data_IF_557068853908
#
_entry.id   IF_557068853908
#
_cell.length_a   1.000
_cell.length_b   1.000
_cell.length_c   1.000
_cell.angle_alpha   90.00
_cell.angle_beta   90.00
_cell.angle_gamma   90.00
#
_symmetry.space_group_name_H-M   'P 1'
#
loop_
_entity.id
_entity.type
_entity.pdbx_description
1 polymer ?
#
# COMPACT_ATOMS: atom_id res chain seq x y z
N UNK A 1 16.09 9.42 4.59
CA UNK A 1 15.70 8.37 3.33
C UNK A 1 16.09 7.13 3.09
N UNK A 2 17.82 6.95 3.10
CA UNK A 2 18.75 5.91 2.85
C UNK A 2 18.95 4.90 4.54
N UNK A 3 18.89 5.26 5.18
CA UNK A 3 19.21 4.54 6.37
C UNK A 3 18.15 3.50 6.50
N UNK A 4 17.10 3.82 6.40
CA UNK A 4 16.08 2.41 7.27
C UNK A 4 16.22 1.49 6.25
N UNK A 5 16.35 1.46 5.15
CA UNK A 5 16.23 0.57 3.77
C UNK A 5 17.39 -0.47 3.66
N UNK A 6 18.83 0.32 4.57
CA UNK A 6 19.97 -0.60 4.47
C UNK A 6 19.74 -1.40 5.89
N UNK A 7 19.61 -1.29 6.79
CA UNK A 7 18.78 -1.82 8.25
C UNK A 7 17.49 -2.67 7.59
N UNK A 8 16.62 -2.30 6.63
CA UNK A 8 15.73 -3.41 6.55
C UNK A 8 15.60 -4.79 6.76
N UNK A 9 15.18 -5.85 7.64
CA UNK A 9 15.29 -7.10 7.72
C UNK A 9 15.04 -8.14 5.72
N UNK A 10 15.71 -8.91 6.06
CA UNK A 10 15.89 -9.75 4.71
C UNK A 10 14.29 -10.33 4.58
N UNK A 11 13.58 -10.66 5.40
CA UNK A 11 12.25 -11.19 5.27
C UNK A 11 11.25 -10.56 5.27
N UNK A 12 10.37 -10.39 4.47
CA UNK A 12 9.52 -9.85 4.05
C UNK A 12 8.09 -10.98 4.30
N UNK A 13 7.32 -9.83 4.84
CA UNK A 13 5.83 -10.20 5.28
C UNK A 13 4.51 -9.75 4.27
N UNK A 14 3.96 -10.91 4.05
CA UNK A 14 2.74 -10.51 3.11
C UNK A 14 1.62 -10.80 4.41
N UNK A 15 1.24 -9.58 3.76
CA UNK A 15 -0.52 -8.84 4.62
C UNK A 15 -1.53 -8.99 3.50
N UNK A 16 -2.63 -9.43 3.62
CA UNK A 16 -4.00 -9.20 2.59
C UNK A 16 -5.01 -8.73 3.64
N UNK A 17 -5.03 -7.31 3.00
CA UNK A 17 -5.67 -6.28 4.04
C UNK A 17 -6.94 -6.06 2.94
N UNK A 18 -8.09 -5.33 3.13
CA UNK A 18 -9.26 -4.90 3.02
C UNK A 18 -9.38 -3.96 2.60
N UNK A 19 -9.82 -3.00 1.34
CA UNK A 19 -10.42 -2.50 1.02
C UNK A 19 -11.43 -1.54 1.55
N UNK A 20 -11.40 -0.61 2.43
CA UNK A 20 -12.43 0.12 2.94
C UNK A 20 -13.19 0.77 1.77
N UNK A 21 -12.13 1.80 1.11
CA UNK A 21 -13.38 2.74 0.47
C UNK A 21 -11.90 3.23 -0.90
N UNK A 22 -12.76 3.67 -1.85
CA UNK A 22 -11.71 3.97 -3.21
C UNK A 22 -12.36 5.69 -3.21
N UNK A 23 -11.35 6.22 -3.41
CA UNK A 23 -11.28 7.89 -3.80
C UNK A 23 -10.29 8.06 -4.80
N UNK A 24 -10.68 9.38 -5.45
CA UNK A 24 -9.93 9.55 -6.17
C UNK A 24 -9.01 11.10 -5.43
N UNK A 25 -7.81 11.62 -5.92
CA UNK A 25 -6.92 12.21 -5.62
C UNK A 25 -6.10 13.24 -6.90
N UNK A 26 -5.85 14.62 -6.10
CA UNK A 26 -5.60 15.31 -7.49
C UNK A 26 -6.63 16.37 -7.99
N UNK A 27 -6.47 17.23 -8.35
CA UNK A 27 -7.20 18.35 -9.64
C UNK A 27 -6.93 17.95 -10.78
N UNK A 28 -5.56 18.27 -10.70
CA UNK A 28 -5.32 18.19 -11.60
C UNK A 28 -4.57 16.91 -12.49
N UNK A 29 -4.03 15.94 -12.06
CA UNK A 29 -3.74 14.77 -12.33
C UNK A 29 -4.41 13.69 -11.54
N UNK A 30 -6.00 13.63 -11.65
CA UNK A 30 -6.40 12.48 -11.09
C UNK A 30 -6.19 11.19 -10.69
N UNK A 31 -5.29 10.86 -9.53
CA UNK A 31 -4.92 9.52 -9.32
C UNK A 31 -6.17 9.02 -8.53
N UNK A 32 -5.67 7.66 -8.41
CA UNK A 32 -6.69 6.55 -7.68
C UNK A 32 -5.72 6.55 -6.32
N UNK A 33 -6.69 6.23 -5.30
CA UNK A 33 -6.04 6.20 -3.94
C UNK A 33 -7.06 5.18 -3.34
N UNK A 34 -6.85 4.29 -2.64
CA UNK A 34 -7.51 3.58 -1.86
C UNK A 34 -7.09 3.67 -0.32
N UNK A 35 -8.22 3.62 0.47
CA UNK A 35 -7.76 3.41 1.70
C UNK A 35 -8.26 1.84 2.61
N UNK A 36 -6.96 1.37 2.92
CA UNK A 36 -7.07 0.49 3.80
C UNK A 36 -6.67 -0.09 5.44
N UNK A 37 -7.60 -1.12 6.09
CA UNK A 37 -7.25 -1.09 7.18
C UNK A 37 -5.80 -2.03 7.30
N UNK A 38 -5.05 -1.44 7.92
CA UNK A 38 -4.02 -1.93 8.11
C UNK A 38 -3.34 -2.44 9.71
N UNK A 39 -3.85 -3.16 10.38
CA UNK A 39 -3.69 -3.56 12.18
C UNK A 39 -4.63 -2.51 12.67
N UNK A 40 -5.65 -2.24 12.14
CA UNK A 40 -7.00 -1.29 12.99
C UNK A 40 -6.32 -0.31 12.89
N UNK A 41 -5.53 0.78 11.87
CA UNK A 41 -5.52 1.71 11.26
C UNK A 41 -5.54 1.68 9.94
N UNK A 42 -6.08 2.67 9.44
CA UNK A 42 -6.93 3.25 8.08
C UNK A 42 -5.30 3.91 7.25
N UNK A 43 -4.79 3.50 6.77
CA UNK A 43 -4.11 3.87 5.73
C UNK A 43 -4.33 4.41 4.20
N UNK A 44 -3.99 5.50 3.22
CA UNK A 44 -4.35 5.56 2.48
C UNK A 44 -3.10 4.67 1.55
N UNK A 45 -3.21 4.31 0.39
CA UNK A 45 -2.53 4.32 -0.86
C UNK A 45 -2.76 4.90 -2.32
N UNK A 46 -2.03 5.20 -2.50
CA UNK A 46 -1.87 6.18 -3.98
C UNK A 46 -1.50 5.56 -5.22
N UNK A 47 -2.26 5.26 -6.14
CA UNK A 47 -1.93 4.11 -7.38
C UNK A 47 -1.81 5.55 -8.47
N UNK A 48 -0.69 5.14 -8.95
CA UNK A 48 -0.71 5.77 -10.49
C UNK A 48 -2.00 5.65 -11.68
N UNK A 49 -2.57 6.65 -12.46
CA UNK A 49 -3.54 6.58 -13.12
C UNK A 49 -3.48 5.20 -14.04
N UNK A 50 -2.69 4.55 -14.46
CA UNK A 50 -2.61 3.17 -14.77
C UNK A 50 -3.16 1.80 -14.64
N UNK A 51 -3.42 2.44 -12.81
CA UNK A 51 -3.40 1.08 -12.03
C UNK A 51 -4.78 1.08 -12.04
N UNK A 52 -5.14 2.33 -12.40
CA UNK A 52 -7.21 2.97 -11.93
C UNK A 52 -7.97 1.92 -11.88
N UNK A 53 -7.78 0.65 -13.57
CA UNK A 53 -8.85 -0.27 -13.64
C UNK A 53 -8.74 -1.35 -13.12
N UNK A 54 -7.72 -1.36 -12.33
CA UNK A 54 -7.08 -2.97 -11.49
C UNK A 54 -7.64 -2.54 -10.33
N UNK A 55 -7.37 -1.34 -9.48
CA UNK A 55 -8.17 -1.01 -7.97
C UNK A 55 -9.36 -0.98 -8.28
N UNK A 56 -10.20 -0.70 -9.03
CA UNK A 56 -11.70 -0.45 -9.07
C UNK A 56 -12.44 -2.08 -9.17
N UNK A 57 -11.82 -2.86 -9.85
CA UNK A 57 -11.93 -4.01 -9.78
C UNK A 57 -11.62 -5.13 -8.28
N UNK A 58 -10.60 -4.66 -7.74
CA UNK A 58 -10.17 -4.90 -6.79
C UNK A 58 -11.14 -4.71 -5.20
N UNK A 59 -11.15 -6.10 -4.58
CA UNK A 59 -11.51 -6.25 -3.21
C UNK A 59 -10.86 -6.13 -2.17
N UNK A 60 -9.18 -6.83 -2.33
CA UNK A 60 -8.68 -7.09 -1.61
C UNK A 60 -6.91 -6.36 -2.06
N UNK A 61 -6.23 -6.01 -1.45
CA UNK A 61 -5.09 -5.88 -1.54
C UNK A 61 -3.84 -6.52 -0.65
N UNK A 62 -3.33 -7.14 -1.08
CA UNK A 62 -1.60 -7.80 -1.04
C UNK A 62 -0.87 -6.91 -1.19
N UNK A 63 -0.37 -6.53 0.16
CA UNK A 63 0.80 -5.79 0.82
C UNK A 63 2.05 -6.61 1.36
N UNK A 64 3.21 -6.47 0.66
CA UNK A 64 4.31 -7.30 0.72
C UNK A 64 5.25 -6.10 1.46
N UNK A 65 5.33 -6.03 3.00
CA UNK A 65 5.83 -5.67 4.11
C UNK A 65 7.17 -5.91 4.23
N UNK A 66 8.80 -5.02 4.92
CA UNK A 66 9.87 -5.37 5.10
C UNK A 66 9.76 -5.08 6.57
N UNK A 67 9.88 -5.51 7.52
CA UNK A 67 10.38 -5.25 8.94
C UNK A 67 11.58 -3.88 8.49
N UNK A 68 11.25 -3.20 9.02
CA UNK A 68 12.47 -1.94 8.68
C UNK A 68 13.23 -1.67 10.23
N UNK A 69 14.18 -0.93 10.56
CA UNK A 69 14.67 -0.77 11.58
C UNK A 69 14.02 0.05 12.83
N UNK A 70 13.62 -0.25 13.90
CA UNK A 70 12.66 0.31 15.29
C UNK A 70 11.40 -0.04 14.99
N UNK A 71 10.61 -1.36 14.44
CA UNK A 71 9.60 -1.29 13.91
C UNK A 71 8.54 -0.83 13.37
N UNK A 72 9.16 -0.33 11.77
CA UNK A 72 8.56 -0.02 11.42
C UNK A 72 8.05 -0.79 10.18
N UNK A 73 7.08 -1.27 9.61
CA UNK A 73 6.72 -2.06 8.37
C UNK A 73 7.09 -1.06 7.43
N UNK A 74 8.26 -1.56 6.46
CA UNK A 74 8.75 -0.87 5.15
C UNK A 74 7.46 -1.75 3.72
N UNK A 75 7.07 -0.51 3.30
CA UNK A 75 5.91 -1.16 1.80
C UNK A 75 6.47 -1.22 0.93
N UNK A 76 7.14 -3.06 0.47
CA UNK A 76 7.78 -3.32 -0.58
C UNK A 76 7.50 -3.35 -1.82
N UNK A 77 5.78 -3.95 -1.74
CA UNK A 77 5.26 -4.70 -3.24
C UNK A 77 3.83 -4.28 -2.99
N UNK A 78 3.00 -3.96 -3.46
CA UNK A 78 1.61 -3.94 -3.57
C UNK A 78 1.06 -4.65 -5.09
N UNK A 79 0.26 -5.82 -4.75
CA UNK A 79 -0.96 -6.77 -5.69
C UNK A 79 -2.43 -6.39 -5.38
N UNK A 80 -2.84 -5.91 -6.49
CA UNK A 80 -4.27 -6.11 -6.24
C UNK A 80 -5.26 -7.56 -6.70
N UNK A 81 -6.27 -7.42 -5.77
CA UNK A 81 -7.03 -9.06 -6.02
C UNK A 81 -8.36 -8.53 -5.80
#
# INVERSE_FOLDING_TARGET
MAINFQFADKETTVKTVSIISENTIGTQNPSTAINIDYDGSEKQIVFSSIEKNEVSAATTVRLTVKKGFFGYDVLYDIQLK
#
